data_IF_927115304184
#
_entry.id   IF_927115304184
#
_cell.length_a   1.000
_cell.length_b   1.000
_cell.length_c   1.000
_cell.angle_alpha   90.00
_cell.angle_beta   90.00
_cell.angle_gamma   90.00
#
_symmetry.space_group_name_H-M   'P 1'
#
loop_
_entity.id
_entity.type
_entity.pdbx_description
1 polymer ?
#
# COMPACT_ATOMS: atom_id res chain seq x y z
N UNK A 1 13.52 -9.79 -13.15
CA UNK A 1 11.98 -10.17 -12.78
C UNK A 1 11.56 -8.98 -12.29
N UNK A 2 10.60 -8.35 -13.82
CA UNK A 2 10.07 -6.91 -13.76
C UNK A 2 9.09 -6.94 -12.84
N UNK A 3 8.89 -5.59 -12.72
CA UNK A 3 7.82 -4.79 -12.09
C UNK A 3 6.63 -4.88 -12.15
N UNK A 4 6.43 -4.99 -13.56
CA UNK A 4 5.59 -5.26 -14.59
C UNK A 4 4.61 -6.52 -14.33
N UNK A 5 5.46 -7.98 -13.80
CA UNK A 5 4.85 -9.18 -13.86
C UNK A 5 4.28 -9.16 -12.95
N UNK A 6 4.84 -8.53 -11.54
CA UNK A 6 4.14 -9.02 -10.18
C UNK A 6 3.04 -7.48 -9.68
N UNK A 7 2.74 -6.49 -10.42
CA UNK A 7 1.47 -5.52 -10.54
C UNK A 7 0.21 -6.58 -10.94
N UNK A 8 0.51 -7.53 -12.08
CA UNK A 8 -0.28 -8.30 -13.19
C UNK A 8 -0.95 -9.80 -11.74
N UNK A 9 -0.14 -10.15 -11.00
CA UNK A 9 -0.17 -11.31 -9.96
C UNK A 9 -1.49 -10.68 -9.36
N UNK A 10 -1.28 -9.41 -8.21
CA UNK A 10 -2.53 -9.03 -7.68
C UNK A 10 -3.69 -8.50 -8.17
N UNK A 11 -3.65 -8.28 -9.39
CA UNK A 11 -4.86 -8.37 -10.21
C UNK A 11 -5.79 -9.52 -10.69
N UNK A 12 -5.06 -10.74 -10.38
CA UNK A 12 -5.50 -11.92 -11.12
C UNK A 12 -6.34 -12.86 -9.76
N UNK A 13 -5.85 -12.79 -8.60
CA UNK A 13 -6.85 -13.39 -7.25
C UNK A 13 -7.40 -12.58 -6.68
N UNK A 14 -8.70 -13.01 -7.01
CA UNK A 14 -9.75 -12.36 -6.44
C UNK A 14 -10.51 -11.10 -5.87
N UNK A 15 -9.44 -10.26 -6.28
CA UNK A 15 -8.95 -8.57 -5.41
C UNK A 15 -10.39 -7.66 -6.51
N UNK A 16 -10.61 -8.13 -7.68
CA UNK A 16 -11.09 -7.38 -8.58
C UNK A 16 -12.89 -7.44 -7.89
N UNK A 17 -13.45 -8.06 -7.65
CA UNK A 17 -14.93 -8.10 -7.32
C UNK A 17 -14.94 -7.23 -6.39
N UNK A 18 -14.82 -7.65 -5.27
CA UNK A 18 -14.91 -6.79 -3.29
C UNK A 18 -14.50 -5.33 -3.76
N UNK A 19 -13.35 -4.78 -4.61
CA UNK A 19 -12.91 -3.72 -4.85
C UNK A 19 -13.56 -2.94 -5.75
N UNK A 20 -14.80 -3.61 -6.85
CA UNK A 20 -15.65 -2.97 -7.69
C UNK A 20 -17.12 -2.95 -7.05
N UNK A 21 -17.07 -3.59 -6.26
CA UNK A 21 -18.42 -3.23 -5.17
C UNK A 21 -18.48 -2.21 -3.95
N UNK A 22 -17.32 -2.32 -3.18
CA UNK A 22 -17.11 -1.33 -2.33
C UNK A 22 -16.18 -0.24 -2.35
N UNK A 23 -15.24 -0.65 -3.20
CA UNK A 23 -14.71 0.95 -3.82
C UNK A 23 -15.42 2.42 -4.76
N UNK A 24 -15.65 1.69 -4.94
CA UNK A 24 -16.61 2.96 -6.55
C UNK A 24 -17.60 3.15 -6.41
N UNK A 25 -18.53 2.69 -5.07
CA UNK A 25 -19.63 3.90 -4.62
C UNK A 25 -19.18 4.94 -3.64
N UNK A 26 -18.24 4.30 -2.69
CA UNK A 26 -17.26 5.30 -1.49
C UNK A 26 -16.61 6.13 -2.50
N UNK A 27 -16.18 6.25 -3.23
CA UNK A 27 -14.99 6.97 -4.11
C UNK A 27 -16.01 7.86 -5.20
N UNK A 28 -17.13 7.69 -5.49
CA UNK A 28 -18.33 7.97 -5.78
C UNK A 28 -18.78 9.75 -4.50
N UNK A 29 -19.31 8.49 -3.34
CA UNK A 29 -19.54 9.43 -2.33
C UNK A 29 -18.63 10.38 -1.65
N UNK A 30 -17.69 9.80 -1.69
CA UNK A 30 -16.50 10.88 -1.11
C UNK A 30 -15.91 11.97 -2.34
N UNK A 31 -16.78 12.23 -3.56
CA UNK A 31 -16.83 13.15 -4.45
C UNK A 31 -14.93 12.76 -5.20
N UNK A 32 -13.87 12.08 -5.30
CA UNK A 32 -12.78 11.20 -5.53
C UNK A 32 -12.96 11.79 -6.68
N UNK A 33 -12.73 12.80 -7.42
CA UNK A 33 -12.54 13.04 -8.55
C UNK A 33 -10.97 12.67 -9.19
N UNK A 34 -10.99 11.78 -10.25
CA UNK A 34 -9.25 11.79 -10.64
C UNK A 34 -9.14 12.71 -11.29
N UNK A 35 -7.79 12.93 -10.83
CA UNK A 35 -6.99 14.57 -11.81
C UNK A 35 -6.42 13.62 -12.77
N UNK A 36 -6.95 14.31 -14.21
CA UNK A 36 -6.17 13.67 -15.57
C UNK A 36 -4.79 14.20 -15.47
N UNK A 37 -3.60 13.73 -15.49
CA UNK A 37 -2.63 14.17 -15.18
C UNK A 37 -1.99 13.74 -17.12
N UNK A 38 -1.07 14.86 -17.33
CA UNK A 38 -0.61 15.21 -18.47
C UNK A 38 0.32 13.98 -19.03
N UNK A 39 0.11 13.56 -19.88
CA UNK A 39 0.80 12.59 -20.71
C UNK A 39 1.84 12.71 -21.50
N UNK A 40 2.88 12.35 -21.30
CA UNK A 40 4.35 12.64 -22.00
C UNK A 40 3.99 12.42 -23.40
N UNK A 41 4.78 13.87 -24.06
CA UNK A 41 4.76 13.35 -25.34
C UNK A 41 5.37 12.07 -25.99
N UNK A 42 4.96 11.14 -26.93
CA UNK A 42 5.73 10.13 -27.49
C UNK A 42 7.16 10.72 -27.78
N UNK A 43 8.55 10.07 -27.02
CA UNK A 43 9.46 10.29 -28.02
C UNK A 43 10.45 8.59 -27.54
N UNK A 44 10.62 8.12 -28.69
CA UNK A 44 11.48 6.67 -28.59
C UNK A 44 13.03 7.09 -27.69
N UNK A 45 13.78 7.74 -28.15
CA UNK A 45 14.58 8.05 -27.40
C UNK A 45 14.82 8.32 -26.12
N UNK A 46 14.11 9.35 -25.84
CA UNK A 46 13.73 9.87 -24.22
C UNK A 46 13.31 8.52 -23.15
N UNK A 47 11.98 7.51 -23.61
CA UNK A 47 11.60 6.47 -23.02
C UNK A 47 12.18 5.41 -22.94
N UNK A 48 13.50 5.33 -24.35
CA UNK A 48 14.99 4.30 -24.05
C UNK A 48 15.61 4.28 -22.87
N UNK A 49 15.99 5.78 -22.90
CA UNK A 49 16.46 5.90 -21.45
C UNK A 49 16.15 5.71 -20.16
N UNK A 50 14.92 6.28 -20.16
CA UNK A 50 14.34 5.86 -18.67
C UNK A 50 14.03 4.66 -18.95
N UNK A 51 13.83 4.08 -18.82
CA UNK A 51 13.50 2.44 -18.93
C UNK A 51 15.04 1.83 -18.71
N UNK A 52 16.04 1.86 -19.51
CA UNK A 52 16.90 1.16 -19.22
C UNK A 52 18.58 2.16 -18.05
N UNK A 53 18.41 3.59 -18.14
CA UNK A 53 19.35 4.36 -17.96
C UNK A 53 19.10 4.65 -16.09
N UNK A 54 17.90 5.53 -16.69
CA UNK A 54 17.63 6.12 -14.87
C UNK A 54 16.10 6.89 -15.17
N UNK A 55 15.45 7.51 -14.18
CA UNK A 55 14.48 8.37 -14.06
C UNK A 55 14.96 10.33 -14.07
N UNK A 56 16.10 9.73 -13.96
CA UNK A 56 16.90 11.23 -13.84
C UNK A 56 18.06 11.41 -14.25
N UNK A 57 17.92 11.87 -15.46
CA UNK A 57 19.26 12.43 -16.52
C UNK A 57 19.57 13.51 -15.89
N UNK A 58 21.26 13.52 -15.63
CA UNK A 58 22.19 14.04 -15.35
C UNK A 58 22.62 15.38 -16.34
N UNK A 59 23.00 16.56 -16.07
CA UNK A 59 22.84 17.72 -16.92
C UNK A 59 24.04 17.16 -18.04
N UNK A 60 24.87 16.50 -18.76
CA UNK A 60 25.37 15.83 -19.80
C UNK A 60 24.93 14.96 -20.54
N UNK A 61 24.03 14.34 -19.46
CA UNK A 61 22.67 13.38 -19.74
C UNK A 61 21.75 14.26 -21.04
N UNK A 62 21.13 15.32 -20.42
CA UNK A 62 20.12 15.55 -21.01
C UNK A 62 20.71 16.61 -22.29
N UNK A 63 21.84 17.28 -21.89
CA UNK A 63 22.87 17.20 -23.37
C UNK A 63 22.95 16.39 -24.81
N UNK A 64 23.18 15.19 -24.30
CA UNK A 64 23.09 14.25 -25.16
C UNK A 64 21.54 13.79 -25.82
N UNK A 65 20.75 13.38 -24.94
CA UNK A 65 19.15 13.45 -25.24
C UNK A 65 18.78 14.72 -25.84
N UNK A 66 19.01 15.93 -25.59
CA UNK A 66 18.60 16.52 -26.45
C UNK A 66 18.90 16.52 -27.61
N UNK A 67 20.57 16.54 -28.06
CA UNK A 67 21.36 16.44 -29.43
C UNK A 67 20.28 15.25 -30.13
N UNK A 68 20.28 13.94 -29.75
CA UNK A 68 19.88 12.68 -29.88
C UNK A 68 18.09 12.74 -30.31
N UNK A 69 17.18 13.62 -29.54
CA UNK A 69 15.55 13.60 -29.59
C UNK A 69 15.18 14.98 -30.64
N UNK A 70 16.46 16.26 -30.72
CA UNK A 70 16.05 17.10 -31.70
C UNK A 70 14.98 17.82 -30.60
N UNK A 71 14.70 17.67 -29.18
CA UNK A 71 14.42 18.75 -28.40
C UNK A 71 15.25 19.52 -27.52
N UNK A 72 14.82 20.69 -27.09
CA UNK A 72 15.76 21.63 -26.23
C UNK A 72 15.78 21.28 -24.42
N UNK A 73 17.20 21.66 -23.74
CA UNK A 73 17.44 20.93 -22.93
C UNK A 73 15.84 21.09 -21.80
N UNK A 74 15.78 22.19 -21.80
CA UNK A 74 14.20 22.33 -20.94
C UNK A 74 13.20 21.41 -21.37
N UNK A 75 13.05 21.02 -22.59
CA UNK A 75 11.65 20.00 -23.44
C UNK A 75 12.19 19.18 -22.90
N UNK A 76 13.34 18.11 -22.99
CA UNK A 76 13.73 17.04 -22.11
C UNK A 76 13.80 17.28 -20.59
N UNK A 77 14.41 18.39 -19.59
CA UNK A 77 13.57 17.71 -18.42
C UNK A 77 12.01 17.76 -18.09
N UNK A 78 11.47 18.67 -19.00
CA UNK A 78 10.16 18.71 -18.47
C UNK A 78 8.98 17.97 -18.97
N UNK A 79 9.91 16.54 -20.22
CA UNK A 79 9.55 15.36 -20.36
C UNK A 79 9.83 14.43 -19.34
N UNK A 80 10.83 14.56 -18.69
CA UNK A 80 11.09 13.56 -17.73
C UNK A 80 10.29 13.56 -16.50
N UNK A 81 10.16 15.02 -15.99
CA UNK A 81 8.82 15.89 -15.00
C UNK A 81 7.72 14.96 -15.42
N UNK A 82 7.09 15.18 -16.73
CA UNK A 82 5.74 14.58 -16.69
C UNK A 82 5.60 12.73 -16.86
N UNK A 83 6.62 12.34 -17.49
CA UNK A 83 6.75 10.82 -17.04
C UNK A 83 6.99 10.32 -15.91
N UNK A 84 7.87 10.68 -15.23
CA UNK A 84 7.91 10.74 -13.67
C UNK A 84 6.31 10.88 -12.80
N UNK A 85 5.79 12.00 -13.29
CA UNK A 85 4.40 12.30 -12.90
C UNK A 85 3.23 11.21 -13.37
N UNK A 86 3.26 10.65 -14.11
CA UNK A 86 3.18 9.50 -14.97
C UNK A 86 2.86 8.40 -14.15
N UNK A 87 3.96 7.82 -13.59
CA UNK A 87 4.45 6.59 -12.96
C UNK A 87 4.01 6.79 -11.84
N UNK A 88 3.59 7.87 -10.83
CA UNK A 88 3.28 7.95 -9.79
C UNK A 88 1.19 7.40 -9.79
N UNK A 89 0.87 6.60 -8.70
CA UNK A 89 -0.28 6.14 -8.52
C UNK A 89 -1.55 6.67 -8.62
N UNK A 90 -2.12 6.98 -9.32
CA UNK A 90 -3.54 7.53 -9.18
C UNK A 90 -4.30 7.54 -7.67
N UNK A 91 -4.81 8.22 -7.55
CA UNK A 91 -5.37 8.80 -6.17
C UNK A 91 -6.73 7.75 -5.95
N UNK A 92 -7.26 7.22 -7.22
CA UNK A 92 -8.24 6.14 -7.04
C UNK A 92 -7.64 4.65 -6.87
N UNK A 93 -6.58 4.84 -7.53
CA UNK A 93 -5.37 3.66 -7.34
C UNK A 93 -4.84 3.24 -5.70
N UNK A 94 -4.63 4.72 -4.86
CA UNK A 94 -4.30 4.62 -3.71
C UNK A 94 -5.63 4.37 -2.69
N UNK A 95 -6.69 5.24 -3.07
CA UNK A 95 -7.66 5.16 -2.10
C UNK A 95 -8.47 3.25 -1.90
N UNK A 96 -8.82 3.16 -3.48
CA UNK A 96 -8.96 1.91 -3.64
C UNK A 96 -7.80 0.81 -2.84
N UNK A 97 -6.69 0.83 -2.93
CA UNK A 97 -5.94 -0.35 -2.34
C UNK A 97 -6.26 0.14 -0.84
N UNK A 98 -6.14 1.17 -0.14
CA UNK A 98 -6.46 1.50 0.79
C UNK A 98 -7.75 1.07 1.32
N UNK A 99 -9.21 1.15 1.09
CA UNK A 99 -10.72 0.56 1.32
C UNK A 99 -10.09 -1.00 0.84
N UNK A 100 -9.90 -1.33 0.19
CA UNK A 100 -9.23 -3.12 0.36
C UNK A 100 -8.96 -3.53 1.55
N UNK A 101 -7.77 -3.16 2.04
CA UNK A 101 -7.01 -2.81 3.47
C UNK A 101 -8.07 -2.90 4.38
N UNK A 102 -8.40 -2.07 4.58
CA UNK A 102 -9.40 -1.28 5.66
C UNK A 102 -10.41 -2.29 5.82
N UNK A 103 -11.07 -2.71 4.52
CA UNK A 103 -11.91 -3.34 4.59
C UNK A 103 -11.77 -5.03 4.99
N UNK A 104 -10.57 -6.05 4.77
CA UNK A 104 -10.08 -6.91 5.32
C UNK A 104 -9.91 -7.01 6.28
N UNK A 105 -8.82 -5.58 7.35
CA UNK A 105 -9.00 -6.02 8.25
C UNK A 105 -10.10 -5.56 9.63
N UNK A 106 -11.10 -5.26 8.76
CA UNK A 106 -12.61 -5.03 9.38
C UNK A 106 -13.04 -6.13 9.21
N UNK A 107 -12.97 -6.82 8.69
CA UNK A 107 -13.27 -8.68 8.30
C UNK A 107 -12.85 -9.57 9.42
N UNK A 108 -11.54 -9.70 9.36
CA UNK A 108 -10.28 -10.20 10.44
C UNK A 108 -10.39 -10.20 11.93
N UNK A 109 -11.13 -8.87 12.49
CA UNK A 109 -11.15 -7.95 13.28
C UNK A 109 -12.43 -8.97 13.73
N UNK A 110 -13.56 -8.51 13.14
CA UNK A 110 -15.21 -9.22 13.23
C UNK A 110 -15.15 -10.61 13.80
N UNK A 111 -14.46 -11.56 12.52
CA UNK A 111 -14.32 -12.83 13.25
C UNK A 111 -13.19 -13.41 14.14
N UNK A 112 -12.27 -12.71 14.74
CA UNK A 112 -11.50 -12.88 15.62
C UNK A 112 -12.27 -12.68 16.94
N UNK A 113 -13.39 -11.25 17.45
CA UNK A 113 -13.78 -10.75 18.47
C UNK A 113 -15.15 -12.17 18.21
N UNK A 114 -15.77 -12.57 17.09
CA UNK A 114 -16.48 -13.78 16.79
C UNK A 114 -16.29 -15.01 17.83
N UNK A 115 -15.21 -15.25 17.41
CA UNK A 115 -14.29 -17.11 17.76
C UNK A 115 -14.37 -16.49 19.57
N UNK A 116 -14.17 -15.19 19.62
CA UNK A 116 -13.48 -15.35 21.43
C UNK A 116 -14.80 -15.18 22.09
N UNK A 117 -15.77 -14.13 21.77
CA UNK A 117 -16.25 -13.55 22.66
C UNK A 117 -17.50 -14.44 23.48
N UNK A 118 -17.74 -15.97 23.08
CA UNK A 118 -18.60 -16.30 23.84
C UNK A 118 -17.60 -17.57 24.77
N UNK A 119 -16.57 -17.28 25.05
CA UNK A 119 -15.63 -17.93 25.80
C UNK A 119 -15.16 -17.23 27.13
N UNK A 120 -15.32 -18.48 28.04
CA UNK A 120 -15.24 -17.79 29.69
C UNK A 120 -13.95 -16.57 29.78
N UNK A 121 -13.26 -17.45 29.06
CA UNK A 121 -11.29 -16.82 29.07
C UNK A 121 -11.39 -15.85 28.26
N UNK A 122 -11.96 -15.45 27.79
CA UNK A 122 -12.13 -13.45 27.61
C UNK A 122 -12.58 -12.66 28.44
N UNK A 123 -13.46 -13.36 29.30
CA UNK A 123 -13.60 -12.43 30.56
C UNK A 123 -12.89 -12.85 32.17
N UNK A 124 -12.50 -13.69 31.80
CA UNK A 124 -11.62 -14.55 33.27
C UNK A 124 -10.50 -15.34 32.41
N UNK A 125 -9.49 -14.13 33.15
CA UNK A 125 -8.05 -14.48 32.68
C UNK A 125 -7.16 -15.90 33.72
N UNK A 126 -8.10 -16.04 34.73
CA UNK A 126 -7.62 -17.06 35.28
C UNK A 126 -7.91 -17.98 34.27
N UNK A 127 -9.21 -18.32 33.91
CA UNK A 127 -9.41 -19.77 32.91
C UNK A 127 -8.77 -19.93 32.04
N UNK A 128 -7.80 -19.04 31.19
CA UNK A 128 -6.69 -19.56 30.61
C UNK A 128 -6.02 -20.69 30.71
N UNK A 129 -5.86 -20.66 32.50
CA UNK A 129 -4.69 -21.53 32.62
C UNK A 129 -5.35 -22.73 33.24
N UNK A 130 -6.39 -22.59 33.28
CA UNK A 130 -7.38 -23.88 34.12
C UNK A 130 -7.25 -25.17 32.86
N UNK A 131 -7.13 -26.16 33.37
CA UNK A 131 -6.28 -27.39 32.13
C UNK A 131 -5.77 -27.44 32.10
N UNK A 132 -4.07 -26.55 31.99
CA UNK A 132 -3.28 -26.72 31.48
C UNK A 132 -2.08 -27.52 32.21
N UNK A 133 -1.42 -28.39 31.52
CA UNK A 133 -1.00 -28.30 30.36
C UNK A 133 -1.85 -29.45 28.98
N UNK A 134 -2.83 -30.07 29.12
CA UNK A 134 -3.77 -30.83 28.64
C UNK A 134 -5.50 -30.23 28.73
N UNK A 135 -5.20 -29.17 27.90
CA UNK A 135 -6.35 -28.43 27.04
C UNK A 135 -6.38 -29.01 26.03
N UNK A 136 -8.37 -29.19 26.23
CA UNK A 136 -8.77 -29.73 24.66
C UNK A 136 -8.90 -28.84 23.77
N UNK A 137 -8.33 -28.42 22.82
CA UNK A 137 -8.91 -27.68 21.68
C UNK A 137 -10.82 -27.74 20.75
N UNK A 138 -11.29 -26.53 20.87
CA UNK A 138 -12.48 -27.10 20.61
C UNK A 138 -12.45 -26.33 19.05
N UNK A 139 -13.36 -27.31 18.36
CA UNK A 139 -13.08 -27.19 17.09
C UNK A 139 -13.37 -25.80 16.47
N UNK A 140 -13.82 -24.59 16.99
CA UNK A 140 -14.36 -23.46 16.57
C UNK A 140 -12.91 -22.85 16.71
N UNK A 141 -11.85 -22.77 17.92
CA UNK A 141 -10.51 -22.67 18.10
C UNK A 141 -9.56 -23.00 17.56
N UNK A 142 -9.34 -24.38 16.91
CA UNK A 142 -8.85 -25.24 15.82
C UNK A 142 -9.05 -23.73 14.47
N UNK A 143 -10.03 -23.77 14.08
CA UNK A 143 -10.57 -23.27 12.73
C UNK A 143 -9.96 -21.94 12.67
N UNK A 144 -10.18 -21.29 14.04
CA UNK A 144 -9.48 -19.92 13.99
C UNK A 144 -8.09 -19.62 13.94
N UNK A 145 -7.32 -20.47 14.77
CA UNK A 145 -5.97 -21.04 14.42
C UNK A 145 -5.24 -20.94 13.32
N UNK A 146 -6.04 -21.94 12.60
CA UNK A 146 -6.01 -22.35 11.25
C UNK A 146 -5.96 -21.25 9.96
N UNK A 147 -6.88 -20.36 10.04
CA UNK A 147 -7.69 -19.35 9.32
C UNK A 147 -6.75 -18.34 9.75
N UNK A 148 -6.15 -17.85 10.72
CA UNK A 148 -5.37 -16.82 10.95
C UNK A 148 -4.13 -16.95 10.58
N UNK A 149 -3.44 -18.13 10.98
CA UNK A 149 -2.32 -18.39 11.04
C UNK A 149 -2.14 -18.55 8.94
N UNK A 150 -2.81 -19.04 8.13
CA UNK A 150 -3.05 -18.83 6.66
C UNK A 150 -3.12 -17.62 6.69
N UNK A 151 -3.78 -16.80 6.64
CA UNK A 151 -4.02 -15.79 6.78
C UNK A 151 -3.22 -14.62 6.80
N UNK A 152 -1.92 -14.67 7.93
CA UNK A 152 -0.38 -14.00 8.13
C UNK A 152 0.37 -15.02 7.71
N UNK A 153 0.35 -16.05 6.95
CA UNK A 153 1.36 -16.08 5.48
C UNK A 153 1.00 -15.73 4.77
N UNK A 154 -0.26 -15.96 4.04
CA UNK A 154 -0.74 -14.97 2.92
C UNK A 154 -0.41 -13.57 2.91
N UNK A 155 -0.21 -12.66 4.32
CA UNK A 155 0.20 -11.43 4.05
C UNK A 155 1.73 -11.58 4.08
N UNK A 156 2.65 -12.31 4.67
CA UNK A 156 3.85 -12.49 4.48
C UNK A 156 4.34 -12.33 2.95
N UNK A 157 3.92 -13.63 2.19
CA UNK A 157 4.04 -13.66 0.75
C UNK A 157 3.50 -12.20 -0.12
N UNK A 158 2.20 -11.86 -0.09
CA UNK A 158 2.19 -10.68 -0.40
C UNK A 158 2.96 -9.37 -0.05
N UNK A 159 3.79 -9.12 1.22
CA UNK A 159 4.46 -8.49 1.13
C UNK A 159 5.50 -8.54 0.66
N UNK A 160 6.18 -9.45 0.90
CA UNK A 160 7.27 -10.29 -0.19
C UNK A 160 7.55 -9.95 -1.59
N UNK A 161 6.34 -9.99 -2.25
CA UNK A 161 5.98 -9.20 -3.14
C UNK A 161 6.04 -8.17 -4.06
N UNK A 162 5.66 -6.75 -2.77
CA UNK A 162 5.23 -5.83 -2.99
C UNK A 162 6.79 -4.85 -2.82
N UNK A 163 7.26 -3.64 -3.98
CA UNK A 163 7.97 -3.17 -3.69
C UNK A 163 8.15 -2.14 -2.35
N UNK A 164 9.63 -2.44 -2.18
CA UNK A 164 10.39 -2.12 -0.93
C UNK A 164 9.64 -1.09 -0.35
N UNK A 165 8.98 -0.62 0.53
CA UNK A 165 9.02 0.63 1.43
C UNK A 165 9.97 0.85 2.17
N UNK A 166 10.03 2.10 2.97
CA UNK A 166 11.00 2.32 3.72
C UNK A 166 10.34 1.52 4.98
N UNK A 167 9.09 0.87 5.50
CA UNK A 167 8.25 0.38 6.19
C UNK A 167 8.69 -1.30 6.05
N UNK A 168 8.97 -1.55 5.08
CA UNK A 168 8.57 -2.97 4.55
C UNK A 168 9.30 -3.90 5.28
N UNK A 169 10.51 -3.72 6.20
CA UNK A 169 11.11 -4.07 7.19
C UNK A 169 10.46 -4.64 8.24
N UNK A 170 9.73 -3.40 9.07
CA UNK A 170 9.21 -3.59 10.31
C UNK A 170 7.88 -3.99 9.89
N UNK A 171 6.98 -4.08 8.79
CA UNK A 171 6.37 -5.06 8.88
C UNK A 171 6.14 -6.21 8.80
N UNK A 172 7.19 -6.90 7.81
CA UNK A 172 8.06 -8.12 7.85
C UNK A 172 8.40 -8.97 9.00
N UNK A 173 8.94 -8.43 9.73
CA UNK A 173 9.40 -8.39 11.43
C UNK A 173 8.32 -9.03 11.84
N UNK A 174 7.28 -8.09 11.74
CA UNK A 174 6.26 -8.18 12.79
C UNK A 174 5.54 -9.10 12.41
N UNK A 175 5.29 -9.85 10.91
CA UNK A 175 4.81 -10.95 10.53
C UNK A 175 5.41 -12.22 10.83
N UNK A 176 6.38 -11.95 10.93
CA UNK A 176 7.09 -13.41 11.13
C UNK A 176 7.15 -13.42 12.92
N UNK A 177 7.13 -12.38 13.53
CA UNK A 177 6.78 -12.64 14.81
C UNK A 177 5.56 -13.09 15.08
N UNK A 178 4.75 -12.39 14.76
CA UNK A 178 3.06 -13.05 14.77
C UNK A 178 3.01 -14.66 14.00
N UNK A 179 3.44 -14.85 13.16
CA UNK A 179 3.45 -16.56 13.00
C UNK A 179 4.33 -17.30 13.90
N UNK A 180 5.53 -17.29 14.24
CA UNK A 180 6.12 -17.58 15.07
C UNK A 180 5.44 -17.75 16.49
N UNK A 181 4.55 -16.52 17.43
CA UNK A 181 4.09 -16.52 18.39
C UNK A 181 2.91 -17.20 18.80
N UNK A 182 2.24 -17.35 17.09
CA UNK A 182 1.14 -18.46 16.88
C UNK A 182 1.40 -19.70 16.74
N UNK A 183 2.62 -20.18 16.13
CA UNK A 183 3.06 -21.47 16.13
C UNK A 183 3.37 -22.23 17.17
N UNK A 184 3.97 -21.35 17.94
CA UNK A 184 4.50 -21.74 19.31
C UNK A 184 3.61 -21.82 20.77
N UNK A 185 2.52 -21.12 20.69
CA UNK A 185 1.21 -21.38 21.13
C UNK A 185 0.29 -22.45 20.92
N UNK A 186 0.42 -22.67 19.47
CA UNK A 186 -0.15 -23.89 19.16
C UNK A 186 0.66 -25.30 19.67
N UNK A 187 2.28 -25.58 19.66
CA UNK A 187 3.10 -26.71 19.91
C UNK A 187 3.07 -26.48 21.46
N UNK A 188 3.17 -25.53 22.24
CA UNK A 188 2.71 -25.48 24.09
C UNK A 188 1.81 -25.65 24.33
N UNK A 189 0.23 -25.92 23.65
CA UNK A 189 -1.07 -26.10 23.85
C UNK A 189 -1.46 -25.06 24.76
N UNK A 190 -1.09 -23.65 24.48
CA UNK A 190 -1.40 -22.61 24.90
C UNK A 190 -2.91 -22.22 24.18
N UNK A 191 -3.48 -22.93 23.63
CA UNK A 191 -4.64 -22.37 23.03
C UNK A 191 -5.63 -21.37 23.29
N UNK A 192 -5.65 -21.47 25.15
CA UNK A 192 -6.70 -20.12 25.17
C UNK A 192 -5.89 -18.79 25.64
N UNK A 193 -4.58 -18.79 25.41
CA UNK A 193 -3.98 -17.85 25.87
C UNK A 193 -3.52 -17.43 24.35
N UNK A 194 -3.46 -17.87 22.92
CA UNK A 194 -2.95 -17.14 21.89
C UNK A 194 -4.20 -17.21 21.04
N UNK A 195 -5.44 -17.56 21.62
CA UNK A 195 -6.92 -16.72 21.15
C UNK A 195 -6.51 -15.54 21.37
N UNK A 196 -6.55 -15.24 22.45
CA UNK A 196 -6.92 -13.79 23.05
C UNK A 196 -5.33 -12.66 22.45
N UNK A 197 -4.44 -13.26 22.14
CA UNK A 197 -3.01 -12.68 22.00
C UNK A 197 -3.38 -12.10 20.44
N UNK A 198 -4.18 -13.32 19.46
CA UNK A 198 -4.93 -13.15 17.97
C UNK A 198 -5.65 -11.98 18.04
N UNK A 199 -6.27 -11.90 18.94
CA UNK A 199 -7.67 -11.56 19.06
C UNK A 199 -6.87 -9.55 19.30
N UNK A 200 -5.79 -9.46 20.15
CA UNK A 200 -5.56 -8.28 20.18
C UNK A 200 -4.02 -8.13 19.25
N UNK A 201 -3.39 -8.88 18.47
CA UNK A 201 -2.92 -8.56 17.50
C UNK A 201 -3.09 -7.95 16.40
N UNK A 202 -4.38 -8.62 15.63
CA UNK A 202 -5.45 -8.26 14.63
C UNK A 202 -6.12 -6.57 15.20
N UNK A 203 -6.48 -6.37 16.84
CA UNK A 203 -6.53 -4.79 17.22
C UNK A 203 -5.60 -4.40 16.90
N UNK A 204 -4.24 -4.29 17.14
CA UNK A 204 -3.08 -3.44 16.89
C UNK A 204 -2.57 -3.17 15.57
N UNK A 205 -3.06 -4.07 14.71
CA UNK A 205 -2.53 -4.33 12.97
C UNK A 205 -3.25 -2.99 12.39
N UNK A 206 -4.62 -3.20 12.81
CA UNK A 206 -5.70 -2.00 12.46
C UNK A 206 -4.82 -0.62 12.58
N UNK A 207 -5.09 -0.42 13.93
CA UNK A 207 -4.34 0.95 14.52
C UNK A 207 -3.14 1.18 13.84
N UNK A 208 -2.22 0.68 13.60
CA UNK A 208 -1.15 0.80 12.65
C UNK A 208 -1.00 1.34 11.43
N UNK A 209 -2.16 0.53 10.56
CA UNK A 209 -2.14 1.21 9.05
C UNK A 209 -3.09 2.12 9.02
N UNK A 210 -3.67 2.66 10.30
CA UNK A 210 -4.34 3.69 10.33
C UNK A 210 -3.89 5.22 10.23
N UNK A 211 -2.42 5.05 11.42
CA UNK A 211 -1.63 5.88 12.01
C UNK A 211 -0.54 6.54 10.52
N UNK A 212 -0.28 5.21 10.07
CA UNK A 212 0.72 5.17 8.95
C UNK A 212 0.25 5.60 7.55
N UNK A 213 -1.05 5.33 7.73
CA UNK A 213 -2.08 5.44 6.33
C UNK A 213 -2.41 7.01 6.10
N UNK A 214 -2.13 8.22 7.11
CA UNK A 214 -2.28 9.75 7.17
C UNK A 214 -0.96 9.63 6.18
N UNK A 215 -1.83 11.03 4.81
CA UNK A 215 -0.75 11.37 3.96
C UNK A 215 0.18 12.30 5.03
N UNK A 216 1.36 12.92 4.55
CA UNK A 216 1.83 13.93 5.41
C UNK A 216 0.88 14.70 4.52
N UNK A 217 0.09 15.63 5.61
CA UNK A 217 -0.62 16.61 4.56
C UNK A 217 0.36 18.34 4.82
N UNK A 218 1.51 18.18 4.21
CA UNK A 218 2.72 19.20 3.86
C UNK A 218 3.14 19.35 2.80
N UNK A 219 2.38 19.99 2.48
CA UNK A 219 2.93 21.14 1.16
C UNK A 219 2.08 21.14 -0.08
N UNK A 220 1.13 20.86 0.26
CA UNK A 220 0.00 21.46 -1.10
C UNK A 220 -0.33 23.02 -1.05
N UNK A 221 -0.28 23.60 -0.16
CA UNK A 221 -0.46 25.04 0.44
C UNK A 221 0.48 26.37 -0.36
N UNK A 222 1.65 25.81 -0.74
CA UNK A 222 3.09 26.57 -1.05
C UNK A 222 3.37 26.83 -2.48
N UNK A 223 2.72 26.11 -3.88
CA UNK A 223 2.87 25.84 -4.85
C UNK A 223 1.67 27.05 -5.77
N UNK A 224 0.93 27.15 -5.26
CA UNK A 224 -0.34 28.13 -5.87
C UNK A 224 -0.04 29.44 -6.09
N UNK A 225 1.21 30.39 -5.80
CA UNK A 225 1.44 31.75 -6.31
C UNK A 225 2.80 31.74 -6.77
N UNK A 226 2.84 31.86 -8.18
CA UNK A 226 3.80 32.14 -8.95
C UNK A 226 3.78 31.38 -9.94
N UNK A 227 2.97 31.39 -11.33
CA UNK A 227 3.49 31.68 -12.80
C UNK A 227 2.75 32.68 -13.44
N UNK A 228 2.32 34.07 -13.13
CA UNK A 228 1.63 34.49 -14.50
C UNK A 228 2.98 35.06 -15.47
N UNK A 229 2.43 34.52 -16.37
CA UNK A 229 3.23 34.84 -17.82
C UNK A 229 2.64 36.38 -18.26
N UNK A 230 3.85 36.68 -18.65
CA UNK A 230 3.85 37.76 -20.06
C UNK A 230 3.89 38.85 -20.65
N UNK A 231 4.89 39.87 -20.28
CA UNK A 231 4.67 41.06 -21.29
C UNK A 231 6.27 41.46 -21.97
N UNK A 232 6.40 41.23 -22.61
CA UNK A 232 7.28 41.71 -24.28
C UNK A 232 6.81 41.53 -25.73
N UNK A 233 6.68 43.31 -26.09
CA UNK A 233 6.44 43.95 -27.22
C UNK A 233 7.33 45.10 -26.68
N UNK A 234 8.74 44.87 -27.65
CA UNK A 234 9.26 45.81 -27.96
C UNK A 234 8.58 46.60 -29.05
N UNK A 235 8.38 47.92 -28.73
CA UNK A 235 7.93 48.69 -29.95
C UNK A 235 9.06 49.71 -30.54
N UNK A 236 9.43 49.88 -31.61
CA UNK A 236 10.29 50.31 -32.44
C UNK A 236 10.26 51.94 -32.28
N UNK A 237 11.25 53.21 -32.47
CA UNK A 237 11.36 54.01 -32.86
C UNK A 237 10.07 54.97 -33.15
N UNK A 238 10.55 56.21 -32.11
CA UNK A 238 10.57 57.35 -32.94
C UNK A 238 10.52 58.39 -31.58
N UNK A 239 12.27 58.85 -31.81
CA UNK A 239 12.47 60.52 -31.36
C UNK A 239 13.98 59.88 -31.36
#
# INVERSE_FOLDING_TARGET
MNYHCCVQFKDQVGLRTILLYVATPLAALLNIKEKTRLRAPPNATLEHFYLTSGKQPKQVEVELLSRQSGLSGRQVERWFHCRRNQDRPSLLKKFREASWRFTFYLIAFIAGLGAIVDKPWFYDMKKVWEGYPIQSTIPSQYWYYMIELSFYWSLLFSIASDVKRKDFKEQIIHHVATIILISFSWFANYIRAGTLIMALHDSSDYLLELHFGKPRQGNYLRSGVQDQPGQHSETLSLQ
#
